data_IF_771767067263
#
_entry.id   IF_771767067263
#
_cell.length_a   1.000
_cell.length_b   1.000
_cell.length_c   1.000
_cell.angle_alpha   90.00
_cell.angle_beta   90.00
_cell.angle_gamma   90.00
#
_symmetry.space_group_name_H-M   'P 1'
#
loop_
_entity.id
_entity.type
_entity.pdbx_description
1 polymer ?
#
# COMPACT_ATOMS: atom_id res chain seq x y z
N UNK A 1 13.47 26.85 -23.29
CA UNK A 1 12.45 27.14 -22.87
C UNK A 1 11.95 26.43 -21.88
N UNK A 2 12.52 25.70 -21.25
CA UNK A 2 12.32 24.85 -19.97
C UNK A 2 12.20 24.79 -18.64
N UNK A 3 12.56 26.24 -17.95
CA UNK A 3 12.81 26.17 -16.83
C UNK A 3 11.70 27.18 -16.41
N UNK A 4 10.98 27.88 -16.87
CA UNK A 4 9.72 28.57 -16.36
C UNK A 4 8.26 27.93 -16.30
N UNK A 5 8.33 26.59 -16.91
CA UNK A 5 7.06 25.88 -16.30
C UNK A 5 6.85 24.91 -15.03
N UNK A 6 8.63 24.96 -14.37
CA UNK A 6 8.33 23.65 -13.46
C UNK A 6 8.03 24.81 -12.28
N UNK A 7 8.48 25.85 -12.23
CA UNK A 7 8.42 27.02 -11.53
C UNK A 7 6.93 27.49 -11.07
N UNK A 8 6.02 28.08 -12.44
CA UNK A 8 4.04 27.94 -12.40
C UNK A 8 3.63 27.06 -11.29
N UNK A 9 4.12 25.21 -11.65
CA UNK A 9 3.11 24.26 -11.17
C UNK A 9 3.50 24.02 -9.81
N UNK A 10 5.07 24.22 -9.00
CA UNK A 10 5.09 24.30 -7.75
C UNK A 10 4.21 25.44 -6.97
N UNK A 11 3.93 26.37 -7.51
CA UNK A 11 3.82 27.83 -7.30
C UNK A 11 1.76 27.27 -6.88
N UNK A 12 1.58 26.86 -8.09
CA UNK A 12 0.28 26.97 -7.87
C UNK A 12 -0.84 25.37 -6.93
N UNK A 13 0.78 24.33 -6.36
CA UNK A 13 0.00 23.45 -5.66
C UNK A 13 0.55 23.63 -4.46
N UNK A 14 1.42 24.39 -4.16
CA UNK A 14 1.98 25.22 -3.02
C UNK A 14 0.33 26.42 -2.32
N UNK A 15 0.01 26.96 -3.13
CA UNK A 15 -1.02 28.50 -2.79
C UNK A 15 -2.38 27.08 -2.64
N UNK A 16 -2.68 25.95 -3.28
CA UNK A 16 -3.63 24.97 -2.75
C UNK A 16 -3.53 25.08 -1.30
N UNK A 17 -2.47 24.40 -1.11
CA UNK A 17 -1.68 23.67 0.39
C UNK A 17 -1.83 25.00 1.47
N UNK A 18 -2.02 26.09 1.27
CA UNK A 18 -1.83 27.23 2.35
C UNK A 18 -3.29 27.35 2.22
N UNK A 19 -3.99 27.38 3.68
CA UNK A 19 -5.20 27.80 4.75
C UNK A 19 -5.32 29.14 4.92
N UNK A 20 -4.99 30.15 3.30
CA UNK A 20 -5.45 31.57 3.81
C UNK A 20 -6.79 31.81 2.92
N UNK A 21 -6.76 31.00 2.42
CA UNK A 21 -8.57 31.40 1.65
C UNK A 21 -9.58 30.92 2.10
N UNK A 22 -10.04 31.64 3.12
CA UNK A 22 -10.93 31.10 3.87
C UNK A 22 -12.08 32.47 3.05
N UNK A 23 -12.80 32.37 2.10
CA UNK A 23 -13.70 33.37 1.60
C UNK A 23 -14.25 33.06 0.10
N UNK A 24 -14.41 33.90 -0.25
CA UNK A 24 -15.18 33.77 -2.15
C UNK A 24 -14.24 32.85 -2.87
N UNK A 25 -13.58 32.12 -2.79
CA UNK A 25 -12.48 30.98 -3.84
C UNK A 25 -13.48 29.31 -3.35
N UNK A 26 -13.61 29.33 -2.38
CA UNK A 26 -14.75 28.17 -1.77
C UNK A 26 -15.57 28.05 -3.05
N UNK A 27 -16.69 29.19 -3.04
CA UNK A 27 -17.24 29.31 -4.69
C UNK A 27 -16.58 29.19 -5.82
N UNK A 28 -15.42 29.16 -6.26
CA UNK A 28 -15.00 29.04 -7.07
C UNK A 28 -14.60 27.67 -7.66
N UNK A 29 -14.92 26.76 -6.51
CA UNK A 29 -14.02 25.58 -6.39
C UNK A 29 -15.27 24.35 -6.45
N UNK A 30 -16.25 25.07 -6.35
CA UNK A 30 -17.38 24.26 -5.93
C UNK A 30 -18.26 24.76 -7.85
N UNK A 31 -17.55 25.16 -8.37
CA UNK A 31 -18.35 25.25 -10.07
C UNK A 31 -17.63 24.13 -10.71
N UNK A 32 -18.65 23.67 -11.27
CA UNK A 32 -18.66 22.37 -12.28
C UNK A 32 -17.52 23.05 -13.53
N UNK A 33 -17.58 23.91 -13.33
CA UNK A 33 -16.49 24.16 -14.11
C UNK A 33 -15.13 24.09 -14.16
N UNK A 34 -14.62 25.01 -13.05
CA UNK A 34 -12.97 24.09 -12.18
C UNK A 34 -12.90 23.20 -12.13
N UNK A 35 -13.90 22.47 -11.68
CA UNK A 35 -13.54 20.46 -11.55
C UNK A 35 -13.66 20.02 -12.83
N UNK A 36 -13.88 20.78 -14.04
CA UNK A 36 -13.66 19.92 -15.21
C UNK A 36 -12.46 20.26 -15.93
N UNK A 37 -11.62 21.68 -15.79
CA UNK A 37 -10.71 22.25 -16.07
C UNK A 37 -9.53 21.05 -15.16
N UNK A 38 -9.94 21.60 -14.06
CA UNK A 38 -8.74 20.51 -12.78
C UNK A 38 -8.73 18.85 -13.36
N UNK A 39 -9.77 18.47 -13.79
CA UNK A 39 -9.81 17.31 -14.07
C UNK A 39 -9.67 16.42 -15.34
N UNK A 40 -9.50 17.80 -16.55
CA UNK A 40 -8.77 17.57 -17.76
C UNK A 40 -6.99 17.56 -17.94
N UNK A 41 -6.71 18.68 -16.69
CA UNK A 41 -5.59 19.06 -17.25
C UNK A 41 -4.60 17.41 -15.90
N UNK A 42 -5.28 16.89 -14.98
CA UNK A 42 -4.77 15.75 -14.36
C UNK A 42 -4.56 14.96 -14.92
N UNK A 43 -6.09 14.71 -16.30
CA UNK A 43 -5.80 13.65 -17.03
C UNK A 43 -4.97 13.14 -18.28
N UNK A 44 -4.45 14.38 -18.40
CA UNK A 44 -3.42 14.65 -19.61
C UNK A 44 -2.46 14.34 -18.93
N UNK A 45 -2.14 15.02 -17.72
CA UNK A 45 -0.61 15.05 -16.90
C UNK A 45 -0.76 13.49 -16.63
N UNK A 46 -1.42 12.70 -16.09
CA UNK A 46 -1.43 11.19 -15.67
C UNK A 46 -0.91 10.41 -17.35
N UNK A 47 -1.51 10.96 -18.44
CA UNK A 47 -1.07 9.95 -19.69
C UNK A 47 -0.01 9.88 -19.93
N UNK A 48 0.41 11.24 -19.71
CA UNK A 48 2.22 11.95 -20.62
C UNK A 48 3.10 11.13 -19.38
N UNK A 49 2.77 11.22 -18.19
CA UNK A 49 3.94 10.36 -17.26
C UNK A 49 3.03 8.86 -17.07
N UNK A 50 2.28 8.48 -17.54
CA UNK A 50 2.34 6.69 -17.84
C UNK A 50 3.15 6.42 -18.99
N UNK A 51 2.96 6.97 -19.87
CA UNK A 51 3.74 6.89 -20.99
C UNK A 51 5.08 6.90 -20.82
N UNK A 52 5.82 8.05 -20.56
CA UNK A 52 7.00 7.92 -19.37
C UNK A 52 7.48 6.61 -18.56
N UNK A 53 6.64 6.39 -17.87
CA UNK A 53 6.80 5.81 -16.90
C UNK A 53 6.79 4.25 -17.55
N UNK A 54 5.68 3.56 -18.40
CA UNK A 54 5.85 2.59 -19.27
C UNK A 54 6.76 2.42 -20.34
N UNK A 55 7.95 4.06 -20.31
CA UNK A 55 8.62 3.41 -21.28
C UNK A 55 10.02 3.25 -20.68
N UNK A 56 9.79 2.66 -19.34
CA UNK A 56 11.36 2.33 -18.79
C UNK A 56 11.07 1.35 -17.43
N UNK A 57 12.06 1.09 -16.87
CA UNK A 57 11.88 -0.43 -15.99
C UNK A 57 10.74 0.03 -14.63
N UNK A 58 10.06 -0.97 -14.65
CA UNK A 58 9.22 -0.83 -13.52
C UNK A 58 9.39 -1.87 -12.54
N UNK A 59 9.42 -1.01 -11.10
CA UNK A 59 9.34 -1.82 -9.91
C UNK A 59 8.04 -3.35 -10.27
N UNK A 60 9.04 -4.35 -9.88
CA UNK A 60 8.57 -5.50 -9.82
C UNK A 60 7.28 -5.85 -8.50
N UNK A 61 8.08 -4.95 -7.23
CA UNK A 61 7.21 -5.03 -6.19
C UNK A 61 6.90 -3.96 -5.47
N UNK A 62 5.80 -3.40 -5.62
CA UNK A 62 5.40 -2.06 -4.95
C UNK A 62 4.70 -2.50 -3.38
N UNK A 63 4.89 -1.78 -2.21
CA UNK A 63 4.65 -2.05 -0.94
C UNK A 63 4.19 -0.45 -0.52
N UNK A 64 2.85 -0.44 0.10
CA UNK A 64 2.03 0.74 0.25
C UNK A 64 1.51 0.59 1.90
N UNK A 65 1.89 1.38 2.41
CA UNK A 65 1.38 2.37 3.83
C UNK A 65 0.49 3.19 3.61
N UNK A 66 -0.83 2.80 3.85
CA UNK A 66 -1.96 3.34 3.42
C UNK A 66 -2.35 4.49 5.13
N UNK A 67 -1.58 5.36 4.78
CA UNK A 67 -1.82 6.37 6.17
C UNK A 67 -3.01 7.28 5.40
N UNK A 68 -3.38 7.99 6.76
CA UNK A 68 -4.32 8.99 6.75
C UNK A 68 -5.78 8.99 6.61
N UNK A 69 -6.83 7.85 6.33
CA UNK A 69 -7.95 7.20 6.60
C UNK A 69 -8.53 8.34 7.77
N UNK A 70 -7.87 8.14 9.29
CA UNK A 70 -8.86 9.24 9.95
C UNK A 70 -8.49 10.51 10.26
N UNK A 71 -7.32 11.45 9.24
CA UNK A 71 -7.01 12.73 9.27
C UNK A 71 -7.81 12.94 8.19
N UNK A 72 -8.12 12.35 6.90
CA UNK A 72 -8.87 12.56 5.98
C UNK A 72 -10.54 12.81 6.58
N UNK A 73 -10.98 11.24 7.26
CA UNK A 73 -12.66 11.82 8.20
C UNK A 73 -12.73 13.41 8.39
N UNK A 74 -11.66 13.46 9.57
CA UNK A 74 -11.54 14.42 10.45
C UNK A 74 -11.61 15.64 9.57
N UNK A 75 -10.72 15.84 8.69
CA UNK A 75 -10.79 17.13 7.78
C UNK A 75 -12.00 17.62 6.76
N UNK A 76 -12.63 15.92 6.39
CA UNK A 76 -13.83 16.33 5.73
C UNK A 76 -15.19 16.15 6.95
N UNK A 77 -15.30 16.44 8.07
CA UNK A 77 -16.04 16.06 8.77
C UNK A 77 -16.91 15.14 8.92
N UNK A 78 -16.20 13.57 8.54
CA UNK A 78 -17.09 12.60 8.43
C UNK A 78 -16.51 11.80 9.64
N UNK A 79 -17.32 10.38 10.48
CA UNK A 79 -16.70 9.59 11.27
C UNK A 79 -15.69 8.91 10.68
N UNK A 80 -14.13 8.51 11.56
CA UNK A 80 -13.34 7.74 11.33
C UNK A 80 -13.80 6.38 10.01
N UNK A 81 -15.23 5.69 10.84
CA UNK A 81 -14.83 4.59 10.04
C UNK A 81 -15.57 4.93 8.41
N UNK A 82 -15.97 5.83 8.45
CA UNK A 82 -16.20 6.79 7.09
C UNK A 82 -15.01 6.88 6.05
N UNK A 83 -14.01 7.24 7.02
CA UNK A 83 -12.63 7.19 6.58
C UNK A 83 -12.11 6.38 5.76
N UNK A 84 -12.41 4.70 6.30
CA UNK A 84 -12.25 3.87 6.67
C UNK A 84 -12.71 3.13 5.68
N UNK A 85 -13.57 3.17 5.19
CA UNK A 85 -14.41 3.11 3.85
C UNK A 85 -14.11 3.13 2.60
N UNK A 86 -13.83 4.90 2.80
CA UNK A 86 -13.18 5.64 1.55
C UNK A 86 -11.76 4.97 1.30
N UNK A 87 -10.66 4.82 2.27
CA UNK A 87 -9.59 4.12 1.62
C UNK A 87 -9.76 2.57 1.33
N UNK A 88 -10.75 1.79 1.77
CA UNK A 88 -11.43 0.33 1.15
C UNK A 88 -11.46 0.73 -0.04
N UNK A 89 -12.50 2.00 -0.55
CA UNK A 89 -12.53 2.08 -2.06
C UNK A 89 -11.32 2.08 -3.27
N UNK A 90 -10.31 3.39 -2.22
CA UNK A 90 -9.24 3.20 -2.67
C UNK A 90 -8.26 2.14 -3.04
N UNK A 91 -8.55 1.68 -2.70
CA UNK A 91 -7.59 0.27 -2.72
C UNK A 91 -7.64 -0.33 -3.93
N UNK A 92 -9.06 -0.78 -4.11
CA UNK A 92 -9.56 -1.28 -5.21
C UNK A 92 -9.28 -0.24 -6.43
N UNK A 93 -9.23 1.17 -6.27
CA UNK A 93 -8.44 1.49 -7.73
C UNK A 93 -7.21 1.41 -7.55
N UNK A 94 -6.27 1.22 -6.93
CA UNK A 94 -5.19 1.45 -6.39
C UNK A 94 -4.58 -0.04 -7.30
N UNK A 95 -5.43 -1.39 -6.52
CA UNK A 95 -5.08 -2.58 -7.39
C UNK A 95 -5.53 -2.60 -8.95
N UNK A 96 -6.89 -2.36 -9.83
CA UNK A 96 -6.34 -1.71 -10.76
C UNK A 96 -5.61 -1.09 -11.57
N UNK A 97 -5.23 0.13 -11.01
CA UNK A 97 -4.25 0.39 -11.55
C UNK A 97 -2.67 0.00 -11.75
N UNK A 98 -2.48 -0.63 -10.44
CA UNK A 98 -1.38 -1.85 -10.36
C UNK A 98 -1.42 -2.85 -11.68
N UNK A 99 -2.66 -3.41 -11.45
CA UNK A 99 -3.07 -4.57 -12.35
C UNK A 99 -2.78 -4.01 -14.19
N UNK A 100 -2.94 -2.66 -14.57
CA UNK A 100 -3.35 -1.95 -15.70
C UNK A 100 -1.73 -1.98 -16.04
N UNK A 101 -0.86 -1.47 -14.86
CA UNK A 101 0.64 -0.78 -15.46
C UNK A 101 1.30 -2.36 -15.40
N UNK A 102 0.81 -3.54 -14.80
CA UNK A 102 1.76 -4.86 -15.17
C UNK A 102 2.58 -4.87 -14.09
N UNK A 103 2.11 -4.47 -13.12
CA UNK A 103 3.58 -4.82 -12.01
C UNK A 103 2.72 -6.10 -11.01
N UNK A 104 3.72 -7.16 -11.24
CA UNK A 104 2.94 -8.63 -10.38
C UNK A 104 3.37 -8.44 -9.12
N UNK A 105 3.33 -7.51 -8.08
CA UNK A 105 3.65 -7.61 -6.70
C UNK A 105 2.91 -6.40 -5.93
N UNK A 106 1.68 -6.53 -4.85
CA UNK A 106 1.36 -5.88 -4.43
C UNK A 106 1.15 -5.98 -3.11
N UNK A 107 2.31 -5.16 -1.87
CA UNK A 107 2.04 -5.29 -0.62
C UNK A 107 1.15 -4.11 0.26
N UNK A 108 -0.54 -4.46 1.29
CA UNK A 108 -0.78 -3.34 1.84
C UNK A 108 -0.69 -3.51 3.48
N UNK A 109 -0.34 -2.16 3.75
CA UNK A 109 -0.01 -2.10 5.17
C UNK A 109 -1.48 -1.96 5.71
N UNK A 110 -2.67 -2.89 6.11
CA UNK A 110 -3.86 -2.37 6.61
C UNK A 110 -3.88 -2.37 7.95
N UNK A 111 -3.43 -3.35 8.61
CA UNK A 111 -3.25 -3.17 10.61
C UNK A 111 -1.83 -3.68 11.43
N UNK A 112 -1.49 -2.75 11.69
CA UNK A 112 -0.55 -3.22 12.33
C UNK A 112 -0.65 -3.90 13.70
N UNK A 113 -0.12 -4.72 14.73
CA UNK A 113 -0.19 -5.19 16.02
C UNK A 113 -0.25 -3.98 16.89
N UNK A 114 0.24 -3.01 16.75
CA UNK A 114 0.23 -2.00 17.80
C UNK A 114 -1.17 -1.27 17.63
N UNK A 115 -2.07 -1.23 16.75
CA UNK A 115 -3.30 -0.59 16.19
C UNK A 115 -4.37 -1.46 17.00
N UNK A 116 -4.00 -2.65 17.15
CA UNK A 116 -4.82 -3.75 17.60
C UNK A 116 -5.03 -3.57 19.66
N UNK A 117 -4.04 -2.99 19.58
CA UNK A 117 -3.90 -2.63 20.80
C UNK A 117 -4.12 -1.23 21.55
N UNK A 118 -4.29 -0.03 20.45
CA UNK A 118 -4.11 0.53 20.91
C UNK A 118 -5.47 1.57 20.29
N UNK A 119 -6.33 0.98 19.62
CA UNK A 119 -7.51 1.43 18.87
C UNK A 119 -8.96 0.87 20.24
N UNK A 120 -9.89 2.35 19.85
CA UNK A 120 -11.20 1.47 20.70
C UNK A 120 -11.72 0.30 20.08
N UNK A 121 -11.93 -0.24 21.33
CA UNK A 121 -12.95 -1.70 20.17
C UNK A 121 -13.72 -1.06 19.25
N UNK A 122 -14.38 -0.03 19.20
CA UNK A 122 -15.84 -0.12 18.10
C UNK A 122 -15.02 0.32 16.88
N UNK A 123 -14.07 0.95 17.20
CA UNK A 123 -13.03 1.47 15.78
C UNK A 123 -12.53 -0.24 15.18
N UNK A 124 -12.01 -0.92 15.79
CA UNK A 124 -11.79 -2.49 15.97
C UNK A 124 -12.52 -3.08 15.47
N UNK A 125 -13.73 -3.23 16.19
CA UNK A 125 -14.70 -4.23 15.53
C UNK A 125 -15.33 -3.91 13.76
N UNK A 126 -15.61 -2.32 13.41
CA UNK A 126 -15.91 -1.42 12.39
C UNK A 126 -15.17 -2.10 11.30
N UNK A 127 -13.13 -2.30 11.98
CA UNK A 127 -12.53 -2.40 10.66
C UNK A 127 -12.44 -4.03 10.45
N UNK A 128 -12.74 -5.01 11.29
CA UNK A 128 -12.60 -6.54 11.18
C UNK A 128 -14.09 -6.28 10.88
N UNK A 129 -15.05 -6.08 10.43
CA UNK A 129 -15.93 -5.99 9.86
C UNK A 129 -16.01 -5.01 7.90
N UNK A 130 -14.82 -4.36 8.20
CA UNK A 130 -14.49 -4.25 6.51
C UNK A 130 -13.25 -5.00 6.25
N UNK A 131 -12.72 -5.23 6.94
CA UNK A 131 -11.64 -6.76 6.42
C UNK A 131 -12.37 -7.98 5.95
N UNK A 132 -13.29 -8.16 6.56
CA UNK A 132 -14.41 -9.77 6.18
C UNK A 132 -14.78 -8.80 5.11
N UNK A 133 -15.88 -8.09 4.73
CA UNK A 133 -16.44 -7.36 3.51
C UNK A 133 -15.53 -7.65 2.26
N UNK A 134 -14.15 -6.58 2.43
CA UNK A 134 -12.93 -6.62 1.48
C UNK A 134 -12.46 -7.93 0.90
N UNK A 135 -12.27 -8.49 1.71
CA UNK A 135 -11.84 -10.42 1.78
C UNK A 135 -13.73 -11.34 1.06
N UNK A 136 -13.99 -10.87 1.12
CA UNK A 136 -15.24 -11.43 0.53
C UNK A 136 -15.33 -10.92 -0.76
N UNK A 137 -15.09 -9.91 -1.19
CA UNK A 137 -15.45 -9.31 -2.24
C UNK A 137 -14.26 -9.63 -3.25
N UNK A 138 -13.46 -9.91 -2.60
CA UNK A 138 -11.90 -10.24 -3.39
C UNK A 138 -12.38 -11.88 -3.78
N UNK A 139 -12.50 -12.53 -3.52
CA UNK A 139 -13.19 -14.03 -3.71
C UNK A 139 -14.25 -14.12 -4.79
N UNK A 140 -14.71 -13.12 -5.19
CA UNK A 140 -15.75 -13.28 -6.29
C UNK A 140 -15.77 -12.03 -7.29
N UNK A 141 -14.76 -11.55 -6.93
CA UNK A 141 -14.28 -9.71 -8.11
C UNK A 141 -13.67 -10.53 -9.65
N UNK A 142 -14.17 -10.69 -10.39
CA UNK A 142 -14.07 -10.76 -11.77
C UNK A 142 -12.52 -10.68 -12.30
N UNK A 143 -12.23 -9.17 -11.50
CA UNK A 143 -10.28 -8.61 -11.63
C UNK A 143 -9.85 -9.43 -11.52
N UNK A 144 -9.52 -9.77 -9.72
CA UNK A 144 -8.89 -11.13 -9.23
C UNK A 144 -8.73 -12.13 -10.37
N UNK A 145 -10.06 -13.07 -10.26
CA UNK A 145 -11.02 -14.40 -11.10
C UNK A 145 -9.78 -14.07 -12.72
N UNK A 146 -10.04 -12.98 -13.40
CA UNK A 146 -9.62 -12.73 -14.54
C UNK A 146 -8.03 -12.47 -15.02
N UNK A 147 -7.77 -12.02 -14.11
CA UNK A 147 -6.18 -11.52 -14.63
C UNK A 147 -5.55 -12.57 -13.53
N UNK A 148 -5.97 -13.70 -12.72
CA UNK A 148 -5.29 -14.65 -11.63
C UNK A 148 -4.24 -14.07 -10.85
N UNK A 149 -4.94 -13.30 -9.82
CA UNK A 149 -4.16 -12.73 -8.90
C UNK A 149 -4.71 -13.50 -7.30
N UNK A 150 -3.46 -13.74 -6.85
CA UNK A 150 -3.56 -15.00 -5.97
C UNK A 150 -3.03 -13.69 -4.72
N UNK A 151 -4.78 -13.84 -4.16
CA UNK A 151 -4.63 -12.76 -2.47
C UNK A 151 -3.66 -14.04 -1.65
N UNK A 152 -3.38 -13.26 -0.45
CA UNK A 152 -2.39 -13.56 0.28
C UNK A 152 -2.59 -12.79 2.04
N UNK A 153 -2.50 -12.91 3.12
CA UNK A 153 -2.71 -12.21 4.29
C UNK A 153 -1.19 -12.86 5.65
N UNK A 154 -0.37 -11.57 5.32
CA UNK A 154 0.53 -12.00 6.11
C UNK A 154 0.55 -11.11 7.43
N UNK A 155 0.94 -11.66 8.63
CA UNK A 155 0.42 -11.22 10.24
C UNK A 155 0.39 -12.71 11.62
N UNK A 156 -0.41 -11.53 12.34
CA UNK A 156 -0.72 -12.28 13.25
C UNK A 156 -1.96 -12.99 13.38
N UNK A 157 -2.07 -14.02 12.80
CA UNK A 157 -3.82 -14.22 12.31
C UNK A 157 -4.54 -15.11 13.68
N UNK A 158 -3.61 -15.34 14.79
CA UNK A 158 -3.97 -16.07 16.18
C UNK A 158 -4.73 -14.25 17.17
N UNK A 159 -4.49 -13.48 16.84
CA UNK A 159 -4.33 -12.31 16.92
C UNK A 159 -6.01 -11.30 16.25
N UNK A 160 -6.77 -12.44 15.59
CA UNK A 160 -7.48 -11.76 14.55
C UNK A 160 -8.90 -12.77 14.72
N UNK A 161 -10.25 -12.01 14.81
CA UNK A 161 -11.65 -12.96 15.03
C UNK A 161 -11.99 -13.77 14.16
N UNK A 162 -12.69 -15.04 14.68
CA UNK A 162 -12.98 -16.08 13.56
C UNK A 162 -13.59 -16.03 12.44
N UNK A 163 -13.77 -14.67 12.37
CA UNK A 163 -15.16 -14.22 11.12
C UNK A 163 -14.12 -13.41 9.39
N UNK A 164 -12.78 -13.18 10.89
CA UNK A 164 -11.77 -12.90 9.76
C UNK A 164 -10.54 -13.93 9.22
N UNK A 165 -10.41 -14.97 10.04
CA UNK A 165 -9.32 -16.16 9.63
C UNK A 165 -10.53 -16.68 8.74
N UNK A 166 -12.24 -16.97 8.89
CA UNK A 166 -12.61 -17.71 8.23
C UNK A 166 -12.47 -17.09 6.61
N UNK A 167 -12.60 -15.39 6.69
CA UNK A 167 -12.62 -14.64 5.11
C UNK A 167 -11.53 -14.91 4.59
N UNK A 168 -10.17 -14.76 5.15
CA UNK A 168 -9.03 -14.89 4.88
C UNK A 168 -8.97 -16.45 4.06
N UNK A 169 -9.54 -17.57 4.98
CA UNK A 169 -9.41 -18.56 4.29
C UNK A 169 -9.73 -19.16 2.96
N UNK A 170 -11.25 -18.55 3.10
CA UNK A 170 -12.36 -18.77 2.18
C UNK A 170 -11.40 -17.98 0.28
N UNK A 171 -10.76 -16.68 0.27
CA UNK A 171 -9.77 -15.66 -0.13
C UNK A 171 -8.88 -16.56 -0.97
N UNK A 172 -8.11 -16.92 -0.02
CA UNK A 172 -6.56 -17.70 0.04
C UNK A 172 -6.91 -19.08 -1.00
N UNK A 173 -7.75 -19.63 -0.70
CA UNK A 173 -8.42 -20.78 -1.59
C UNK A 173 -8.97 -20.81 -2.24
N UNK A 174 -9.79 -19.44 -2.66
CA UNK A 174 -10.29 -19.24 -3.94
C UNK A 174 -9.42 -19.49 -4.88
N UNK A 175 -8.48 -18.32 -4.47
CA UNK A 175 -7.11 -17.63 -5.19
C UNK A 175 -5.87 -18.54 -5.20
N UNK A 176 -5.39 -19.25 -4.48
CA UNK A 176 -4.34 -20.71 -4.17
C UNK A 176 -3.71 -20.75 -5.92
N UNK A 177 -4.37 -21.05 -6.76
CA UNK A 177 -3.75 -21.29 -8.20
C UNK A 177 -3.64 -20.41 -8.92
N UNK A 178 -3.85 -19.28 -8.45
CA UNK A 178 -3.69 -18.65 -9.13
C UNK A 178 -2.05 -17.80 -9.09
N UNK A 179 -1.65 -17.41 -10.37
CA UNK A 179 0.33 -17.44 -10.27
C UNK A 179 0.72 -16.06 -11.30
N UNK A 180 -0.09 -15.17 -11.81
CA UNK A 180 -0.12 -13.95 -12.42
C UNK A 180 0.29 -12.42 -11.87
N UNK A 181 -0.14 -12.84 -10.52
CA UNK A 181 -0.21 -11.27 -9.11
C UNK A 181 -0.32 -11.63 -8.03
N UNK A 182 0.48 -11.22 -6.88
CA UNK A 182 0.05 -11.68 -5.86
C UNK A 182 -0.04 -10.40 -5.09
N UNK A 183 -1.38 -10.75 -4.39
CA UNK A 183 -2.05 -9.35 -3.51
C UNK A 183 -1.58 -9.60 -2.09
N UNK A 184 -0.92 -9.02 -1.47
CA UNK A 184 -0.56 -9.29 -0.08
C UNK A 184 -1.03 -8.17 0.85
N UNK A 185 -2.22 -8.69 1.47
CA UNK A 185 -2.70 -7.77 2.91
C UNK A 185 -2.23 -8.40 3.97
N UNK A 186 -1.36 -7.05 4.60
CA UNK A 186 -0.75 -7.18 6.04
C UNK A 186 -1.56 -6.84 7.44
N UNK A 187 -2.59 -7.89 7.92
CA UNK A 187 -3.44 -7.50 9.19
C UNK A 187 -2.66 -8.39 10.19
N UNK A 188 -2.80 -7.12 10.95
CA UNK A 188 -2.18 -7.64 12.38
C UNK A 188 -0.71 -7.87 12.15
N UNK A 189 -0.43 -7.34 11.24
CA UNK A 189 1.17 -7.30 10.66
C UNK A 189 2.18 -6.42 11.98
N UNK A 190 3.46 -7.06 11.96
CA UNK A 190 4.86 -6.29 12.98
C UNK A 190 5.59 -6.91 12.28
N UNK A 191 6.46 -6.23 11.37
CA UNK A 191 8.01 -6.95 11.24
C UNK A 191 8.66 -7.07 12.30
N UNK A 192 8.98 -6.86 13.36
CA UNK A 192 9.23 -7.47 14.91
C UNK A 192 9.49 -9.09 15.15
N UNK A 193 7.70 -8.91 14.88
CA UNK A 193 6.96 -9.93 15.36
C UNK A 193 7.52 -11.27 14.17
N UNK A 194 6.88 -10.85 13.39
CA UNK A 194 7.40 -11.55 12.00
C UNK A 194 9.00 -12.45 12.16
N UNK A 195 9.94 -11.46 12.37
CA UNK A 195 11.78 -11.95 12.85
C UNK A 195 11.47 -12.55 13.79
N UNK A 196 10.87 -12.62 14.88
CA UNK A 196 10.84 -13.23 16.10
C UNK A 196 10.53 -14.60 15.69
N UNK A 197 9.46 -14.61 15.28
CA UNK A 197 8.80 -16.08 14.88
C UNK A 197 10.08 -16.93 13.91
N UNK A 198 10.47 -16.41 13.04
CA UNK A 198 11.18 -16.89 12.01
C UNK A 198 12.43 -17.07 12.58
N UNK A 199 12.87 -16.66 13.74
CA UNK A 199 13.91 -16.61 14.33
C UNK A 199 13.68 -17.90 15.34
N UNK A 200 12.76 -18.42 15.78
CA UNK A 200 11.71 -19.41 16.46
C UNK A 200 11.81 -20.73 15.76
N UNK A 201 11.35 -20.53 14.82
CA UNK A 201 11.22 -21.63 13.64
C UNK A 201 12.43 -22.15 13.55
N UNK A 202 13.65 -21.50 13.33
CA UNK A 202 15.15 -22.31 12.86
C UNK A 202 15.05 -21.89 14.15
N UNK A 203 15.49 -22.14 15.61
CA UNK A 203 15.58 -22.44 16.56
C UNK A 203 15.33 -23.47 16.39
N UNK A 204 13.87 -24.33 16.62
CA UNK A 204 13.20 -25.29 16.71
C UNK A 204 13.38 -26.32 15.81
N UNK A 205 13.75 -26.16 14.10
CA UNK A 205 14.45 -27.10 13.09
C UNK A 205 15.69 -27.50 13.45
N UNK A 206 16.30 -26.19 14.16
CA UNK A 206 18.19 -26.79 14.76
C UNK A 206 18.08 -27.68 15.98
N UNK A 207 17.27 -27.49 16.94
CA UNK A 207 17.09 -28.51 18.18
C UNK A 207 16.46 -29.72 17.50
N UNK A 208 15.42 -29.77 16.60
CA UNK A 208 15.41 -31.14 15.83
C UNK A 208 15.77 -31.76 15.01
N UNK A 209 17.52 -31.45 14.70
CA UNK A 209 18.78 -31.43 13.88
C UNK A 209 18.28 -31.61 12.65
N UNK A 210 17.07 -30.17 11.78
CA UNK A 210 16.95 -30.07 10.23
C UNK A 210 17.71 -29.23 9.60
N UNK A 211 18.28 -28.30 10.80
CA UNK A 211 19.07 -27.08 10.08
C UNK A 211 20.54 -27.29 11.13
N UNK A 212 21.78 -27.22 10.42
CA UNK A 212 22.67 -27.09 11.05
C UNK A 212 22.93 -25.03 11.07
N UNK A 213 23.39 -24.63 12.31
CA UNK A 213 23.85 -23.21 12.42
C UNK A 213 24.65 -22.26 11.31
N UNK A 214 25.51 -23.41 10.85
CA UNK A 214 26.35 -22.26 9.80
C UNK A 214 25.88 -22.50 8.70
N UNK A 215 24.22 -22.83 8.26
CA UNK A 215 23.51 -23.10 6.95
C UNK A 215 22.62 -22.17 7.28
N UNK A 216 22.65 -21.07 8.23
CA UNK A 216 21.84 -20.56 8.52
C UNK A 216 22.35 -19.14 7.75
N UNK A 217 21.18 -18.53 6.60
CA UNK A 217 21.82 -17.14 5.96
C UNK A 217 20.62 -16.33 5.85
N UNK A 218 20.57 -15.56 4.71
CA UNK A 218 19.78 -14.71 4.52
C UNK A 218 18.87 -15.27 3.89
N UNK A 219 18.46 -16.00 3.00
CA UNK A 219 17.91 -16.99 2.54
C UNK A 219 16.89 -17.94 3.11
N UNK A 220 17.35 -18.67 4.21
CA UNK A 220 17.04 -19.11 5.37
C UNK A 220 15.87 -18.65 6.13
N UNK A 221 16.51 -16.92 6.62
CA UNK A 221 15.71 -16.67 7.40
C UNK A 221 14.03 -16.03 6.62
N UNK A 222 14.58 -15.27 4.96
CA UNK A 222 13.68 -14.52 4.31
C UNK A 222 12.74 -15.76 3.71
N UNK A 223 12.59 -17.20 3.91
CA UNK A 223 11.77 -18.36 3.64
C UNK A 223 10.88 -18.53 4.36
N UNK A 224 11.23 -18.06 5.99
CA UNK A 224 10.31 -18.02 7.46
C UNK A 224 9.90 -17.32 7.82
N UNK A 225 9.95 -15.97 7.07
CA UNK A 225 8.79 -14.70 7.35
C UNK A 225 7.62 -15.17 6.61
N UNK A 226 6.70 -14.27 6.84
CA UNK A 226 5.16 -14.32 6.77
C UNK A 226 4.60 -14.05 5.10
N UNK A 227 5.91 -13.62 4.33
CA UNK A 227 5.96 -13.15 2.77
C UNK A 227 6.51 -13.96 1.97
N UNK A 228 7.08 -14.97 2.77
CA UNK A 228 7.74 -16.20 2.25
C UNK A 228 8.72 -15.57 1.17
N UNK A 229 8.18 -16.31 -0.27
CA UNK A 229 8.88 -16.92 -0.94
C UNK A 229 8.63 -15.44 -2.10
N UNK A 230 8.34 -14.20 -1.77
CA UNK A 230 7.78 -13.43 -2.42
C UNK A 230 9.21 -12.23 -2.62
N UNK A 231 9.37 -11.76 -3.38
CA UNK A 231 10.77 -10.98 -3.85
C UNK A 231 10.33 -9.93 -3.05
N UNK A 232 11.69 -9.19 -2.80
CA UNK A 232 12.05 -7.87 -1.61
C UNK A 232 10.71 -6.77 -2.15
N UNK A 233 10.42 -5.62 -1.76
CA UNK A 233 9.56 -4.88 -2.37
C UNK A 233 11.16 -3.70 -3.10
N UNK A 234 10.53 -2.77 -4.52
CA UNK A 234 11.67 -2.22 -5.22
C UNK A 234 11.26 -0.86 -4.83
N UNK A 235 9.65 -0.79 -4.24
CA UNK A 235 9.18 0.85 -3.56
C UNK A 235 8.38 0.36 -2.86
N UNK A 236 8.82 1.08 -1.52
CA UNK A 236 7.55 0.98 -0.43
C UNK A 236 7.03 2.57 -0.63
N UNK A 237 5.61 2.94 -0.74
CA UNK A 237 4.98 4.03 -0.80
C UNK A 237 4.25 4.33 0.41
N UNK A 238 4.35 5.89 0.82
CA UNK A 238 3.31 5.94 2.16
C UNK A 238 2.59 7.46 1.99
N UNK A 239 1.53 7.15 2.44
CA UNK A 239 0.93 8.34 2.28
C UNK A 239 0.84 9.09 3.80
N UNK A 240 0.27 10.45 3.57
CA UNK A 240 0.08 11.28 4.72
C UNK A 240 1.03 12.08 5.12
N UNK A 241 2.14 11.77 4.60
CA UNK A 241 3.59 12.86 5.03
C UNK A 241 3.95 12.38 6.27
N UNK A 242 3.75 11.36 6.54
CA UNK A 242 5.11 10.89 7.94
C UNK A 242 6.20 9.78 7.03
N UNK A 243 6.76 10.49 7.48
CA UNK A 243 8.54 9.82 6.92
C UNK A 243 8.97 8.91 8.20
N UNK A 244 8.42 7.47 7.85
CA UNK A 244 8.74 6.48 9.02
C UNK A 244 8.04 5.30 8.83
N UNK A 245 8.07 4.15 8.43
CA UNK A 245 7.84 2.86 8.35
C UNK A 245 7.34 1.91 8.79
N UNK A 246 7.50 2.32 10.38
CA UNK A 246 6.38 2.13 11.22
C UNK A 246 5.89 0.26 11.36
N UNK A 247 7.02 -0.25 11.73
CA UNK A 247 7.50 -1.14 12.04
C UNK A 247 6.78 -2.61 10.88
N UNK A 248 6.98 -1.90 9.38
CA UNK A 248 6.51 -2.78 8.23
C UNK A 248 7.59 -2.99 7.22
N UNK A 249 7.29 -4.87 6.91
CA UNK A 249 8.45 -4.83 6.39
C UNK A 249 9.99 -4.74 6.58
N UNK A 250 10.83 -5.09 7.68
CA UNK A 250 11.89 -4.23 8.09
C UNK A 250 12.75 -4.98 7.43
N UNK A 251 12.61 -6.40 7.56
CA UNK A 251 13.65 -7.17 6.42
C UNK A 251 13.79 -6.99 5.10
N UNK A 252 12.34 -6.90 4.15
CA UNK A 252 12.55 -7.51 3.12
C UNK A 252 12.46 -6.11 2.16
N UNK A 253 12.36 -4.59 3.29
CA UNK A 253 12.61 -3.24 2.54
C UNK A 253 13.97 -2.81 2.78
N UNK A 254 14.98 -3.65 3.22
CA UNK A 254 16.40 -3.07 3.71
C UNK A 254 17.03 -2.44 2.24
N UNK A 255 16.81 -2.83 0.89
CA UNK A 255 16.96 -1.94 -0.24
C UNK A 255 16.04 -1.32 -1.01
N UNK A 256 14.63 -0.99 -0.27
CA UNK A 256 13.71 -0.85 -1.30
C UNK A 256 13.96 0.90 -1.61
N UNK A 257 13.43 1.66 -2.54
CA UNK A 257 13.44 2.75 -2.45
C UNK A 257 12.32 3.82 -2.28
N UNK A 258 12.13 4.71 -1.17
CA UNK A 258 10.84 4.85 -0.46
C UNK A 258 10.22 6.19 -0.92
N UNK A 259 9.09 6.34 -1.15
CA UNK A 259 8.47 7.16 -1.85
C UNK A 259 7.37 7.86 -0.89
N UNK A 260 7.70 9.48 0.04
CA UNK A 260 6.65 9.95 1.16
C UNK A 260 5.62 10.94 0.33
N UNK A 261 4.32 10.75 0.38
CA UNK A 261 3.53 12.01 0.21
C UNK A 261 2.77 12.23 1.19
N UNK A 262 2.35 13.52 1.15
CA UNK A 262 1.27 14.37 1.82
C UNK A 262 0.22 14.04 1.97
N UNK A 263 -0.08 13.59 0.86
CA UNK A 263 -1.70 12.70 0.10
C UNK A 263 -2.25 12.49 1.18
N UNK A 264 -3.37 12.01 1.64
CA UNK A 264 -4.22 10.98 2.38
C UNK A 264 -4.87 10.20 1.59
N UNK A 265 -4.29 8.61 2.25
CA UNK A 265 -5.03 7.52 1.52
C UNK A 265 -6.02 7.55 0.49
N UNK A 266 -7.52 7.73 1.14
CA UNK A 266 -8.76 8.29 0.24
C UNK A 266 -8.46 8.91 -0.82
N UNK A 267 -7.69 10.05 -1.24
CA UNK A 267 -7.61 11.22 -1.85
C UNK A 267 -6.45 10.76 -2.46
N UNK A 268 -5.64 9.68 -2.57
CA UNK A 268 -4.06 9.18 -3.39
C UNK A 268 -4.77 8.88 -4.99
N UNK A 269 -4.70 9.26 -6.15
CA UNK A 269 -4.68 9.10 -7.32
C UNK A 269 -3.73 8.89 -7.94
N UNK A 270 -4.12 8.10 -9.44
CA UNK A 270 -3.24 7.37 -10.38
C UNK A 270 -1.95 8.52 -10.59
N UNK A 271 -2.30 9.75 -10.86
CA UNK A 271 -1.23 10.61 -10.79
C UNK A 271 -0.29 10.41 -9.84
N UNK A 272 -0.29 10.33 -8.43
CA UNK A 272 0.55 9.90 -7.17
C UNK A 272 1.27 8.56 -7.42
N UNK A 273 0.57 7.63 -7.77
CA UNK A 273 1.33 6.75 -7.76
C UNK A 273 2.48 6.32 -9.00
N UNK A 274 1.85 6.99 -10.60
CA UNK A 274 3.07 7.23 -11.11
C UNK A 274 3.89 7.91 -11.17
N UNK A 275 4.10 9.05 -9.85
CA UNK A 275 4.69 10.29 -9.51
C UNK A 275 5.70 9.10 -8.45
N UNK A 276 5.65 8.38 -7.64
CA UNK A 276 5.75 7.23 -6.97
C UNK A 276 6.75 6.50 -7.85
N UNK A 277 6.73 5.79 -8.47
CA UNK A 277 7.40 4.73 -9.90
C UNK A 277 8.23 5.54 -10.65
N UNK A 278 8.02 6.75 -11.23
CA UNK A 278 8.63 7.86 -11.81
C UNK A 278 9.88 8.40 -10.87
N UNK A 279 9.73 8.64 -9.83
CA UNK A 279 10.74 8.76 -8.86
C UNK A 279 11.51 7.74 -8.40
N UNK A 280 10.97 6.76 -8.04
CA UNK A 280 11.84 5.12 -8.29
C UNK A 280 12.89 5.14 -9.30
N UNK A 281 12.32 4.84 -10.58
CA UNK A 281 13.17 4.97 -12.02
C UNK A 281 14.09 6.31 -12.10
N UNK A 282 13.90 7.53 -11.49
CA UNK A 282 14.94 8.33 -11.74
C UNK A 282 16.08 7.95 -10.72
N UNK A 283 15.97 7.30 -9.48
CA UNK A 283 17.09 7.00 -8.24
C UNK A 283 17.81 6.08 -9.14
N UNK A 284 19.13 6.21 -9.33
CA UNK A 284 20.27 5.00 -10.12
C UNK A 284 20.85 4.43 -8.47
N UNK A 285 19.66 2.81 -8.67
CA UNK A 285 20.54 1.91 -7.76
C UNK A 285 21.72 1.82 -7.81
N UNK A 286 22.78 2.61 -6.56
CA UNK A 286 23.74 2.18 -6.27
C UNK A 286 24.09 0.98 -5.48
N UNK A 287 23.67 -0.20 -5.21
CA UNK A 287 24.25 -1.21 -4.88
C UNK A 287 25.90 -1.02 -4.31
N UNK A 288 26.59 -0.39 -3.15
CA UNK A 288 27.43 0.23 -3.07
C UNK A 288 28.83 0.13 -3.53
N UNK A 289 28.48 0.43 -4.95
CA UNK A 289 29.73 1.11 -6.08
C UNK A 289 30.16 2.37 -5.58
#
# INVERSE_FOLDING_TARGET
>A
MGWLGRTLDRTAHWLLKWRIIRGPARWMVNSRYAWSIVSRTDRVRARRLQTRVMADTLPEHISIIMDGNRRYAADTGLAATLGHRAGKEKLEDVMDWVLEIGIPYLTVYALSTENITSRKPEELEALFDLYVEGLNDLSVDDRILNNKVKVQVAGRKDLLPERVLTAIENTEKVTAEHDKFVFTVCLAYGSREEIIEAVRAIAADHADGNIDLESIDEAEISKRLWTGDMPDPDLVVRTSGEERISNFLLWQSAYAEYYFTDVYWPSFARGDLLEAIEAYQQRKRRFGE
#
